data_IF_782221280741
#
_entry.id   IF_782221280741
#
_cell.length_a   1.000
_cell.length_b   1.000
_cell.length_c   1.000
_cell.angle_alpha   90.00
_cell.angle_beta   90.00
_cell.angle_gamma   90.00
#
_symmetry.space_group_name_H-M   'P 1'
#
loop_
_entity.id
_entity.type
_entity.pdbx_description
1 polymer ?
#
# COMPACT_ATOMS: atom_id res chain seq x y z
N UNK A 1 5.47 -10.52 15.30
CA UNK A 1 4.61 -11.61 14.51
C UNK A 1 5.24 -12.53 13.88
N UNK A 2 6.59 -12.25 13.18
CA UNK A 2 7.07 -12.81 11.79
C UNK A 2 7.89 -13.69 12.78
N UNK A 3 9.15 -13.57 13.53
CA UNK A 3 9.62 -14.10 13.93
C UNK A 3 9.71 -15.16 15.38
N UNK A 4 8.56 -15.12 15.98
CA UNK A 4 8.42 -16.26 17.19
C UNK A 4 8.78 -15.20 18.32
N UNK A 5 9.72 -14.05 17.85
CA UNK A 5 10.07 -13.89 19.43
C UNK A 5 9.01 -13.18 20.40
N UNK A 6 8.40 -12.63 19.44
CA UNK A 6 6.95 -11.96 20.90
C UNK A 6 6.16 -13.22 21.68
N UNK A 7 6.26 -14.49 20.84
CA UNK A 7 5.43 -15.57 21.48
C UNK A 7 6.76 -16.17 22.10
N UNK A 8 8.11 -16.17 21.99
CA UNK A 8 8.40 -16.51 23.07
C UNK A 8 8.76 -15.45 24.04
N UNK A 9 8.68 -14.27 24.03
CA UNK A 9 8.90 -13.31 25.47
C UNK A 9 7.82 -13.28 26.25
N UNK A 10 6.60 -13.85 25.40
CA UNK A 10 5.09 -13.96 25.98
C UNK A 10 5.23 -15.07 26.75
N UNK A 11 5.59 -16.29 26.49
CA UNK A 11 5.52 -17.77 27.12
C UNK A 11 6.98 -17.61 28.27
N UNK A 12 7.83 -16.51 28.02
CA UNK A 12 8.54 -16.77 29.38
C UNK A 12 8.16 -15.53 30.23
N UNK A 13 7.23 -14.38 29.87
CA UNK A 13 6.95 -13.95 31.06
C UNK A 13 5.32 -14.45 31.54
N UNK A 14 4.55 -15.73 30.71
CA UNK A 14 3.79 -16.13 31.78
C UNK A 14 4.70 -17.18 32.80
N UNK A 15 5.65 -18.15 31.79
CA UNK A 15 6.35 -18.98 32.78
C UNK A 15 7.26 -18.22 34.05
N UNK A 16 7.74 -16.98 34.28
CA UNK A 16 8.23 -16.51 34.84
C UNK A 16 7.30 -15.70 35.70
N UNK A 17 5.87 -15.69 35.51
CA UNK A 17 5.17 -15.24 36.65
C UNK A 17 4.71 -13.33 36.75
N UNK A 18 5.66 -12.75 35.85
CA UNK A 18 5.90 -11.57 35.64
C UNK A 18 4.73 -10.50 35.45
N UNK A 19 3.73 -10.04 36.28
CA UNK A 19 2.08 -9.65 35.83
C UNK A 19 2.87 -7.94 35.28
N UNK A 20 4.30 -7.47 35.42
CA UNK A 20 4.29 -6.47 35.50
C UNK A 20 4.48 -6.34 34.07
N UNK A 21 5.59 -7.04 33.78
CA UNK A 21 5.44 -7.16 32.26
C UNK A 21 4.62 -7.01 31.50
N UNK A 22 3.97 -8.33 31.65
CA UNK A 22 2.50 -8.75 31.19
C UNK A 22 1.61 -7.41 30.94
N UNK A 23 1.50 -6.34 32.47
CA UNK A 23 0.99 -5.33 32.19
C UNK A 23 0.90 -4.13 31.44
N UNK A 24 2.63 -4.16 31.13
CA UNK A 24 3.59 -3.40 30.58
C UNK A 24 2.99 -3.36 29.16
N UNK A 25 3.06 -4.32 28.49
CA UNK A 25 2.84 -4.88 27.44
C UNK A 25 1.25 -4.53 26.51
N UNK A 26 0.45 -5.12 27.24
CA UNK A 26 -1.04 -4.67 27.50
C UNK A 26 -1.30 -3.25 27.78
N UNK A 27 -0.97 -2.62 28.63
CA UNK A 27 -1.08 -0.97 28.54
C UNK A 27 -0.49 -0.25 26.87
N UNK A 28 0.57 -1.05 26.40
CA UNK A 28 0.70 0.16 25.44
C UNK A 28 0.51 -0.70 24.42
N UNK A 29 -0.59 -1.48 24.71
CA UNK A 29 -1.91 -1.58 23.67
C UNK A 29 -2.76 -0.92 23.51
N UNK A 30 -3.14 -1.07 25.15
CA UNK A 30 -4.56 -0.32 25.11
C UNK A 30 -4.41 1.24 25.02
N UNK A 31 -2.85 1.99 25.20
CA UNK A 31 -3.08 3.14 25.59
C UNK A 31 -2.10 4.21 24.12
N UNK A 32 -2.52 3.24 22.82
CA UNK A 32 -2.01 3.59 21.45
C UNK A 32 -2.52 4.50 21.03
N UNK A 33 -1.02 5.68 21.31
CA UNK A 33 -1.51 6.82 20.24
C UNK A 33 -2.90 8.15 20.21
N UNK A 34 -4.02 7.34 19.58
CA UNK A 34 -5.46 8.16 19.45
C UNK A 34 -6.14 8.62 20.72
N UNK A 35 -6.04 7.50 21.95
CA UNK A 35 -6.68 8.15 23.18
C UNK A 35 -6.06 9.23 23.72
N UNK A 36 -4.46 9.13 23.52
CA UNK A 36 -3.96 10.23 24.59
C UNK A 36 -4.27 11.66 24.15
N UNK A 37 -4.13 11.57 22.63
CA UNK A 37 -4.08 13.23 21.89
C UNK A 37 -5.53 13.74 21.95
N UNK A 38 -6.67 13.02 22.29
CA UNK A 38 -8.34 13.45 22.85
C UNK A 38 -7.67 14.40 23.47
N UNK A 39 -7.36 13.94 24.87
CA UNK A 39 -6.67 14.28 26.52
C UNK A 39 -6.93 15.75 26.25
N UNK A 40 -6.03 16.38 25.67
CA UNK A 40 -6.11 17.99 25.83
C UNK A 40 -7.43 18.75 25.46
N UNK A 41 -7.94 18.36 24.22
CA UNK A 41 -8.71 19.04 23.92
C UNK A 41 -10.23 18.74 24.60
N UNK A 42 -10.53 17.54 25.30
CA UNK A 42 -11.93 17.21 26.05
C UNK A 42 -11.16 17.96 27.07
N UNK A 43 -9.85 18.13 27.79
CA UNK A 43 -9.99 18.89 28.98
C UNK A 43 -9.96 20.74 28.57
N UNK A 44 -9.85 21.26 27.17
CA UNK A 44 -9.92 21.97 26.77
C UNK A 44 -11.78 22.40 26.75
N UNK A 45 -12.15 21.57 26.18
CA UNK A 45 -13.80 21.71 26.10
C UNK A 45 -14.03 21.79 27.72
N UNK A 46 -13.84 20.80 28.39
CA UNK A 46 -14.36 20.55 30.09
C UNK A 46 -14.16 22.03 30.72
N UNK A 47 -13.04 22.83 30.52
CA UNK A 47 -12.61 24.06 30.99
C UNK A 47 -13.63 25.51 30.41
N UNK A 48 -13.51 24.77 29.29
CA UNK A 48 -14.83 26.25 28.76
C UNK A 48 -15.76 26.26 28.77
N UNK A 49 -16.87 24.89 29.24
CA UNK A 49 -17.86 24.97 28.43
C UNK A 49 -18.51 24.24 30.02
N UNK A 50 -17.57 23.47 30.62
CA UNK A 50 -17.95 22.42 31.73
C UNK A 50 -18.33 20.98 31.30
N UNK A 51 -18.21 20.20 32.10
CA UNK A 51 -18.26 18.90 31.93
C UNK A 51 -19.37 18.20 31.57
N UNK A 52 -20.75 18.34 31.49
CA UNK A 52 -21.32 17.93 30.70
C UNK A 52 -22.08 18.25 29.14
N UNK A 53 -21.59 19.87 29.16
CA UNK A 53 -21.38 20.13 27.83
C UNK A 53 -20.48 19.89 26.69
N UNK A 54 -18.98 19.46 27.60
CA UNK A 54 -18.03 19.38 26.81
C UNK A 54 -18.78 17.80 26.55
N UNK A 55 -18.72 17.01 26.98
CA UNK A 55 -19.25 15.52 27.11
C UNK A 55 -20.81 14.91 25.21
N UNK A 56 -20.99 16.42 25.53
CA UNK A 56 -22.23 16.15 24.69
C UNK A 56 -21.75 16.78 23.37
N UNK A 57 -20.86 18.00 23.24
CA UNK A 57 -19.99 18.38 22.31
C UNK A 57 -19.15 17.20 21.73
N UNK A 58 -18.30 16.57 22.93
CA UNK A 58 -17.51 15.44 21.70
C UNK A 58 -17.97 14.41 21.35
N UNK A 59 -19.44 13.52 21.70
CA UNK A 59 -20.49 13.07 21.00
C UNK A 59 -20.81 13.66 19.72
N UNK A 60 -21.02 14.75 19.68
CA UNK A 60 -21.52 14.94 18.56
C UNK A 60 -19.94 15.69 17.51
N UNK A 61 -19.21 15.74 17.91
CA UNK A 61 -18.16 15.58 17.13
C UNK A 61 -17.82 14.02 16.93
N UNK A 62 -18.19 13.19 17.68
CA UNK A 62 -17.84 11.69 16.89
C UNK A 62 -18.68 11.33 15.69
N UNK A 63 -20.02 12.15 16.07
CA UNK A 63 -21.22 11.56 15.40
C UNK A 63 -20.64 12.17 13.51
N UNK A 64 -19.84 13.53 13.97
CA UNK A 64 -19.53 13.96 12.94
C UNK A 64 -17.98 13.59 11.96
N UNK A 65 -17.80 12.10 12.74
CA UNK A 65 -16.58 11.58 12.12
C UNK A 65 -15.36 12.59 12.33
N UNK A 66 -15.60 13.19 13.27
CA UNK A 66 -14.34 13.65 13.40
C UNK A 66 -12.64 12.82 13.73
N UNK A 67 -13.10 12.22 14.65
CA UNK A 67 -11.73 11.80 14.37
C UNK A 67 -10.93 10.91 13.19
N UNK A 68 -12.07 9.97 12.89
CA UNK A 68 -11.72 9.67 10.89
C UNK A 68 -11.23 10.69 10.15
N UNK A 69 -11.51 12.03 10.36
CA UNK A 69 -11.05 13.31 9.62
C UNK A 69 -9.52 13.47 10.40
N UNK A 70 -9.42 13.23 11.91
CA UNK A 70 -7.91 13.78 12.36
C UNK A 70 -6.81 12.77 12.41
N UNK A 71 -7.51 11.66 11.90
CA UNK A 71 -6.26 10.63 11.92
C UNK A 71 -6.06 10.46 9.72
N UNK A 72 -6.97 11.34 9.36
CA UNK A 72 -6.84 11.37 7.98
C UNK A 72 -5.69 12.72 7.72
N UNK A 73 -5.94 13.53 8.67
CA UNK A 73 -5.68 15.09 8.42
C UNK A 73 -3.77 14.35 9.21
N UNK A 74 -3.78 14.00 9.96
CA UNK A 74 -2.24 13.75 10.54
C UNK A 74 -1.97 12.57 9.80
N UNK A 75 -2.08 11.90 9.02
CA UNK A 75 -1.42 10.86 7.96
C UNK A 75 -0.94 11.76 6.92
N UNK A 76 -1.77 12.95 6.36
CA UNK A 76 -1.08 13.69 5.14
C UNK A 76 0.07 14.47 6.20
N UNK A 77 -0.14 15.11 7.06
CA UNK A 77 1.06 16.03 7.62
C UNK A 77 2.19 14.84 8.11
N UNK A 78 2.02 13.97 8.44
CA UNK A 78 3.18 12.71 8.66
C UNK A 78 3.81 12.45 7.60
N UNK A 79 2.92 12.09 6.39
CA UNK A 79 3.67 11.63 4.73
C UNK A 79 4.55 13.00 4.61
N UNK A 80 3.92 14.32 4.22
CA UNK A 80 4.97 15.32 3.40
C UNK A 80 5.66 16.01 4.75
N UNK A 81 5.99 15.93 5.86
CA UNK A 81 6.66 16.27 6.49
C UNK A 81 8.18 14.87 6.46
N UNK A 82 7.15 14.01 6.40
CA UNK A 82 8.75 12.53 6.17
C UNK A 82 9.51 12.32 5.09
N UNK A 83 8.71 13.11 3.75
CA UNK A 83 9.08 13.28 2.55
C UNK A 83 9.96 14.73 2.61
N UNK A 84 9.23 15.26 2.83
CA UNK A 84 10.28 16.69 3.16
C UNK A 84 11.97 15.88 3.83
N UNK A 85 11.79 15.37 4.72
CA UNK A 85 12.76 15.05 5.83
C UNK A 85 13.60 13.67 4.72
N UNK A 86 13.11 13.04 4.16
CA UNK A 86 13.54 11.94 3.89
C UNK A 86 14.58 12.33 2.13
N UNK A 87 13.60 12.55 1.31
CA UNK A 87 13.96 13.44 -0.31
C UNK A 87 14.29 14.46 -0.64
N UNK A 88 13.70 15.70 0.80
CA UNK A 88 14.20 17.26 0.30
C UNK A 88 12.66 17.76 -0.68
N UNK A 89 12.72 18.94 -0.86
CA UNK A 89 11.59 19.66 -1.44
C UNK A 89 10.26 19.44 -0.82
N UNK A 90 10.02 20.88 -1.49
CA UNK A 90 8.90 21.32 -1.33
C UNK A 90 7.46 21.60 -2.18
N UNK A 91 6.24 20.59 -2.57
CA UNK A 91 5.80 21.30 -3.87
C UNK A 91 4.38 21.75 -3.20
N UNK A 92 4.24 22.87 -4.27
CA UNK A 92 3.39 24.00 -4.30
C UNK A 92 1.76 22.82 -4.79
N UNK A 93 0.67 23.06 -3.86
CA UNK A 93 -0.70 22.07 -4.32
C UNK A 93 -1.37 23.58 -3.60
N UNK A 94 -1.80 23.86 -5.22
CA UNK A 94 -2.90 25.15 -5.01
C UNK A 94 -4.02 24.67 -4.29
N UNK A 95 -4.27 25.31 -3.19
CA UNK A 95 -5.33 24.97 -2.54
C UNK A 95 -6.58 26.26 -3.57
N UNK A 96 -6.98 25.80 -4.47
CA UNK A 96 -7.85 27.03 -5.22
C UNK A 96 -9.15 27.55 -5.20
N UNK A 97 -9.54 29.14 -5.60
CA UNK A 97 -10.69 29.58 -4.76
C UNK A 97 -11.71 28.40 -5.08
N UNK A 98 -11.87 28.13 -4.71
CA UNK A 98 -13.55 26.81 -5.65
C UNK A 98 -14.48 26.84 -4.38
N UNK A 99 -15.61 26.82 -5.24
CA UNK A 99 -16.80 26.79 -4.28
C UNK A 99 -16.74 25.52 -2.93
N UNK A 100 -16.45 25.05 -1.92
CA UNK A 100 -16.14 24.60 -0.68
C UNK A 100 -17.13 23.09 -0.84
N UNK A 101 -18.04 23.05 -1.46
CA UNK A 101 -18.79 21.65 -1.90
C UNK A 101 -18.73 21.19 -3.30
N UNK A 102 -17.53 21.08 -3.96
CA UNK A 102 -17.57 20.51 -5.39
C UNK A 102 -17.04 18.56 -4.79
N UNK A 103 -17.46 18.09 -5.46
CA UNK A 103 -17.69 16.78 -5.68
C UNK A 103 -16.10 16.22 -6.61
N UNK A 104 -14.98 15.27 -5.58
CA UNK A 104 -13.62 15.31 -6.25
C UNK A 104 -13.93 14.07 -7.00
N UNK A 105 -13.19 13.66 -8.21
CA UNK A 105 -13.29 12.52 -9.15
C UNK A 105 -12.38 11.67 -8.31
N UNK A 106 -12.95 9.84 -8.56
CA UNK A 106 -11.92 9.21 -7.85
C UNK A 106 -10.22 9.29 -8.51
N UNK A 107 -10.32 9.62 -9.81
CA UNK A 107 -9.09 9.66 -10.35
C UNK A 107 -8.23 10.47 -9.46
N UNK A 108 -8.50 11.90 -9.49
CA UNK A 108 -8.50 13.10 -8.54
C UNK A 108 -8.02 12.62 -7.41
N UNK A 109 -8.72 11.63 -6.37
CA UNK A 109 -8.86 11.67 -5.37
C UNK A 109 -7.53 10.65 -4.89
N UNK A 110 -7.56 9.44 -5.89
CA UNK A 110 -6.39 9.00 -6.03
C UNK A 110 -4.80 8.80 -6.29
N UNK A 111 -4.58 10.48 -7.50
CA UNK A 111 -3.84 10.97 -7.32
C UNK A 111 -3.44 11.79 -6.21
N UNK A 112 -4.11 12.60 -5.77
CA UNK A 112 -3.85 13.08 -4.21
C UNK A 112 -3.23 12.36 -3.15
N UNK A 113 -3.76 11.20 -2.60
CA UNK A 113 -4.14 10.14 -2.25
C UNK A 113 -3.03 8.81 -1.58
N UNK A 114 -2.54 8.30 -3.19
CA UNK A 114 -2.12 7.10 -3.29
C UNK A 114 -1.01 6.95 -2.52
N UNK A 115 -0.33 7.61 -2.66
CA UNK A 115 1.13 7.32 -2.04
C UNK A 115 1.47 7.85 -0.18
N UNK A 116 0.25 8.76 0.33
CA UNK A 116 0.26 9.55 1.51
C UNK A 116 -0.55 8.91 2.48
N UNK A 117 -2.16 7.96 1.71
CA UNK A 117 -2.87 7.42 2.85
C UNK A 117 -3.13 5.71 1.72
N UNK A 118 -3.64 5.19 0.41
CA UNK A 118 -3.89 4.55 0.10
C UNK A 118 -2.91 3.23 0.62
N UNK A 119 -2.13 3.50 -0.16
CA UNK A 119 -0.84 2.51 -0.31
C UNK A 119 -0.53 2.09 1.39
N UNK A 120 -0.12 3.03 2.40
CA UNK A 120 0.24 2.88 3.08
C UNK A 120 -1.19 2.05 3.80
N UNK A 121 -2.10 2.59 3.88
CA UNK A 121 -3.59 1.61 4.39
C UNK A 121 -3.78 0.08 3.67
N UNK A 122 -3.66 -0.07 2.78
CA UNK A 122 -3.53 -1.61 2.23
C UNK A 122 -2.34 -1.85 3.11
N UNK A 123 -1.09 -1.69 3.12
CA UNK A 123 0.17 -2.17 3.88
C UNK A 123 -0.07 -2.78 5.40
N UNK A 124 -0.95 -1.50 5.98
CA UNK A 124 -1.58 -1.86 7.49
C UNK A 124 -2.51 -3.42 7.82
N UNK A 125 -3.44 -3.27 6.51
CA UNK A 125 -4.08 -3.92 6.57
C UNK A 125 -3.83 -5.27 5.95
N UNK A 126 -2.89 -5.60 4.97
CA UNK A 126 -2.18 -6.69 4.69
C UNK A 126 -1.76 -7.18 6.06
N UNK A 127 -0.43 -6.65 7.03
CA UNK A 127 -0.03 -6.88 7.86
C UNK A 127 -0.98 -7.23 8.94
N UNK A 128 -2.31 -6.35 8.98
CA UNK A 128 -3.28 -6.74 10.20
C UNK A 128 -4.18 -8.54 9.86
N UNK A 129 -4.09 -8.68 8.37
CA UNK A 129 -4.31 -10.05 7.92
C UNK A 129 -3.54 -10.97 8.16
N UNK A 130 -2.32 -10.76 8.08
CA UNK A 130 -0.83 -11.65 8.03
C UNK A 130 -0.83 -11.86 9.94
N UNK A 131 -1.39 -10.89 10.45
CA UNK A 131 -1.57 -11.03 11.99
C UNK A 131 -2.50 -11.90 12.78
N UNK A 132 -3.63 -11.82 12.10
CA UNK A 132 -4.83 -12.53 12.01
C UNK A 132 -4.98 -14.24 11.60
N UNK A 133 -4.24 -14.39 10.51
CA UNK A 133 -3.81 -15.51 10.34
C UNK A 133 -2.65 -16.50 10.31
N UNK A 134 -2.04 -15.71 11.18
CA UNK A 134 -0.50 -16.27 11.78
C UNK A 134 0.40 -16.00 12.49
N UNK A 135 -0.38 -14.94 13.16
CA UNK A 135 -0.69 -14.53 14.57
C UNK A 135 -0.99 -15.18 15.87
N UNK A 136 0.11 -15.44 16.78
CA UNK A 136 0.09 -16.33 17.86
C UNK A 136 -0.59 -15.77 19.15
N UNK A 137 -1.79 -15.57 19.46
CA UNK A 137 -2.54 -15.06 20.32
C UNK A 137 -3.14 -16.30 21.42
N UNK A 138 -2.54 -16.07 22.74
CA UNK A 138 -2.82 -16.92 23.53
C UNK A 138 -4.56 -16.62 24.30
N UNK A 139 -4.45 -15.37 23.92
CA UNK A 139 -6.29 -14.69 24.54
C UNK A 139 -6.93 -14.78 23.72
N UNK A 140 -7.07 -15.44 22.66
CA UNK A 140 -7.79 -15.82 21.52
C UNK A 140 -8.48 -14.76 20.68
N UNK A 141 -9.87 -14.54 19.81
CA UNK A 141 -9.98 -13.56 19.48
C UNK A 141 -10.36 -12.20 19.97
N UNK A 142 -10.64 -11.94 21.44
CA UNK A 142 -10.58 -10.63 22.07
C UNK A 142 -9.33 -10.32 22.60
N UNK A 143 -7.95 -10.86 21.97
CA UNK A 143 -6.37 -10.40 22.61
C UNK A 143 -6.33 -9.49 20.72
N UNK A 144 -6.64 -10.47 19.83
CA UNK A 144 -6.22 -9.46 18.81
C UNK A 144 -7.09 -8.18 18.49
N UNK A 145 -7.99 -8.51 18.64
CA UNK A 145 -9.08 -7.07 18.67
C UNK A 145 -8.70 -6.38 19.46
N UNK A 146 -8.76 -6.49 20.56
CA UNK A 146 -8.36 -5.16 21.48
C UNK A 146 -6.34 -4.89 21.21
N UNK A 147 -5.85 -5.39 20.46
CA UNK A 147 -4.58 -5.10 20.39
C UNK A 147 -4.60 -4.42 18.66
N UNK A 148 -5.42 -4.62 17.51
CA UNK A 148 -5.66 -4.15 16.64
C UNK A 148 -6.62 -3.33 15.97
N UNK A 149 -7.66 -2.92 16.96
CA UNK A 149 -8.89 -2.31 16.98
C UNK A 149 -8.22 -0.82 16.60
N UNK A 150 -7.02 -0.03 17.02
CA UNK A 150 -6.95 1.18 16.61
C UNK A 150 -5.97 1.35 15.26
N UNK A 151 -5.39 -0.10 14.94
CA UNK A 151 -4.68 0.26 13.37
C UNK A 151 -5.70 -0.16 12.53
N UNK A 152 -6.80 -0.85 12.53
CA UNK A 152 -7.61 -1.24 12.09
C UNK A 152 -8.57 0.73 11.86
N UNK A 153 -9.04 1.00 12.88
CA UNK A 153 -9.45 2.19 12.83
C UNK A 153 -8.49 3.31 11.71
N UNK A 154 -7.46 3.17 11.99
CA UNK A 154 -6.13 4.05 11.15
C UNK A 154 -6.55 3.73 9.62
N UNK A 155 -6.39 2.49 9.72
CA UNK A 155 -6.39 2.15 8.23
C UNK A 155 -7.67 1.99 7.18
N UNK A 156 -8.87 1.74 7.85
CA UNK A 156 -10.01 2.34 7.49
C UNK A 156 -10.13 3.88 7.24
N UNK A 157 -9.80 4.92 8.39
CA UNK A 157 -10.04 5.84 8.21
C UNK A 157 -8.79 6.52 6.60
N UNK A 158 -7.72 5.67 6.22
CA UNK A 158 -7.20 6.49 5.60
C UNK A 158 -7.53 6.13 4.15
N UNK A 159 -8.14 4.66 4.14
CA UNK A 159 -8.82 4.49 2.61
C UNK A 159 -10.78 4.85 2.81
N UNK A 160 -11.11 5.40 3.70
CA UNK A 160 -12.45 5.70 3.54
C UNK A 160 -12.77 7.16 3.37
N UNK A 161 -11.81 7.91 4.21
CA UNK A 161 -12.12 9.54 4.79
C UNK A 161 -12.31 10.08 3.47
N UNK A 162 -10.93 10.21 2.20
CA UNK A 162 -11.71 10.80 1.24
C UNK A 162 -12.92 10.55 0.51
N UNK A 163 -13.67 9.46 0.56
CA UNK A 163 -15.04 9.26 -0.38
C UNK A 163 -16.06 9.74 0.89
N UNK A 164 -16.10 9.65 2.21
CA UNK A 164 -16.71 10.02 3.07
C UNK A 164 -17.15 11.44 3.70
N UNK A 165 -16.62 11.99 3.13
CA UNK A 165 -15.84 13.77 3.20
C UNK A 165 -15.83 14.36 1.77
N UNK A 166 -16.38 13.79 0.92
CA UNK A 166 -16.29 14.28 -0.82
C UNK A 166 -18.46 14.05 -0.82
N UNK A 167 -18.80 15.52 -1.17
CA UNK A 167 -20.41 15.91 -1.40
C UNK A 167 -20.77 14.68 -2.76
N UNK A 168 -21.71 14.05 -2.60
CA UNK A 168 -21.88 12.93 -3.36
C UNK A 168 -21.31 12.05 -3.65
N UNK A 169 -19.97 11.43 -3.09
CA UNK A 169 -19.22 10.53 -3.24
C UNK A 169 -19.70 9.18 -2.57
N UNK A 170 -21.13 8.77 -2.05
CA UNK A 170 -22.04 7.37 -2.72
C UNK A 170 -23.09 7.57 -2.91
N UNK A 171 -23.64 8.56 -4.13
CA UNK A 171 -24.46 8.94 -4.97
C UNK A 171 -24.24 7.81 -5.83
N UNK A 172 -24.85 6.35 -6.13
CA UNK A 172 -25.29 5.75 -7.01
C UNK A 172 -24.04 5.81 -8.39
N UNK A 173 -25.47 7.14 -8.98
CA UNK A 173 -25.04 7.32 -10.42
C UNK A 173 -23.73 7.75 -10.56
N UNK A 174 -23.09 8.96 -9.50
CA UNK A 174 -21.68 9.48 -9.53
C UNK A 174 -20.49 8.27 -9.23
N UNK A 175 -21.13 7.51 -8.34
CA UNK A 175 -20.18 6.53 -8.37
C UNK A 175 -19.74 5.88 -9.02
N UNK A 176 -20.46 5.44 -10.38
CA UNK A 176 -20.51 4.94 -11.49
C UNK A 176 -19.72 5.42 -12.58
N UNK A 177 -20.28 6.55 -12.70
CA UNK A 177 -19.38 7.29 -13.86
C UNK A 177 -18.24 7.78 -13.14
N UNK A 178 -17.62 8.06 -11.96
CA UNK A 178 -16.51 7.92 -11.68
C UNK A 178 -15.30 6.63 -11.35
N UNK A 179 -16.20 5.62 -11.05
CA UNK A 179 -15.69 4.26 -11.18
C UNK A 179 -14.86 4.55 -12.73
N UNK A 180 -16.11 4.67 -14.03
CA UNK A 180 -16.04 4.40 -15.16
C UNK A 180 -14.64 5.32 -15.76
N UNK A 181 -14.71 6.69 -15.18
CA UNK A 181 -13.48 7.86 -15.62
C UNK A 181 -11.98 7.26 -14.92
N UNK A 182 -12.43 6.68 -13.70
CA UNK A 182 -11.04 6.26 -12.84
C UNK A 182 -10.50 5.12 -13.88
N UNK A 183 -11.12 3.78 -13.99
CA UNK A 183 -11.13 3.21 -14.99
C UNK A 183 -10.13 3.50 -16.35
N UNK A 184 -10.65 4.74 -17.17
CA UNK A 184 -10.48 4.92 -18.31
C UNK A 184 -9.09 5.85 -17.89
N UNK A 185 -8.89 6.53 -17.17
CA UNK A 185 -7.96 7.03 -16.53
C UNK A 185 -6.70 6.27 -16.10
N UNK A 186 -6.84 5.23 -15.72
CA UNK A 186 -6.09 4.06 -15.69
C UNK A 186 -5.49 3.37 -16.18
N UNK A 187 -6.23 2.79 -17.28
CA UNK A 187 -6.02 2.10 -18.63
C UNK A 187 -5.76 3.06 -19.56
N UNK A 188 -5.85 4.17 -19.68
CA UNK A 188 -5.38 5.21 -20.81
C UNK A 188 -3.63 5.27 -21.03
N UNK A 189 -3.23 4.44 -22.16
CA UNK A 189 -1.76 4.09 -22.39
C UNK A 189 -1.62 5.77 -22.87
N UNK A 190 -0.19 6.05 -22.17
CA UNK A 190 0.55 7.25 -21.98
C UNK A 190 0.70 7.79 -23.49
N UNK A 191 1.81 9.18 -23.29
CA UNK A 191 2.60 9.47 -25.06
C UNK A 191 2.79 10.35 -24.43
N UNK A 192 3.90 10.95 -25.86
CA UNK A 192 5.46 11.71 -24.86
C UNK A 192 4.14 13.18 -24.67
N UNK A 193 4.58 13.56 -23.44
CA UNK A 193 3.96 14.99 -22.84
C UNK A 193 2.39 14.74 -22.34
N UNK A 194 2.02 13.50 -22.48
CA UNK A 194 0.90 13.54 -21.36
C UNK A 194 0.66 13.68 -20.35
N UNK A 195 -0.09 14.48 -19.56
CA UNK A 195 -0.67 15.25 -18.11
C UNK A 195 -0.60 13.90 -16.58
N UNK A 196 -0.64 13.84 -15.81
CA UNK A 196 -0.70 12.93 -14.97
C UNK A 196 -2.41 13.04 -14.29
N UNK A 197 -3.06 13.97 -15.27
CA UNK A 197 -4.91 14.30 -14.95
C UNK A 197 -5.46 13.24 -16.05
N UNK A 198 -5.00 12.65 -16.97
CA UNK A 198 -4.76 12.34 -18.03
C UNK A 198 -4.76 10.79 -18.12
N UNK A 199 -3.18 10.50 -17.35
CA UNK A 199 -2.95 8.86 -17.61
C UNK A 199 -2.33 8.36 -16.04
N UNK A 200 -2.13 7.21 -15.76
CA UNK A 200 -2.08 6.77 -14.53
C UNK A 200 -0.33 6.58 -14.54
N UNK A 201 0.03 6.12 -15.65
CA UNK A 201 1.67 6.24 -16.09
C UNK A 201 2.37 7.50 -15.90
N UNK A 202 1.52 9.00 -16.61
CA UNK A 202 2.24 10.05 -16.51
C UNK A 202 1.70 10.66 -15.24
N UNK A 203 0.80 10.21 -14.39
CA UNK A 203 1.39 10.41 -12.81
C UNK A 203 1.93 9.67 -12.30
N UNK A 204 2.04 8.95 -12.45
CA UNK A 204 3.51 7.90 -11.83
C UNK A 204 4.85 8.19 -11.83
N UNK A 205 4.92 8.88 -12.35
CA UNK A 205 6.26 9.47 -13.12
C UNK A 205 6.48 10.97 -12.54
N UNK A 206 5.11 11.61 -12.47
CA UNK A 206 4.87 12.95 -12.32
C UNK A 206 5.16 12.55 -10.90
N UNK A 207 4.74 12.06 -9.99
CA UNK A 207 4.72 11.67 -8.70
C UNK A 207 6.34 11.65 -7.92
N UNK A 208 6.55 10.69 -8.91
CA UNK A 208 7.99 10.17 -8.18
C UNK A 208 9.26 11.25 -8.64
N UNK A 209 8.87 12.25 -9.68
CA UNK A 209 9.77 13.21 -9.40
C UNK A 209 10.86 13.50 -8.73
N UNK A 210 10.09 13.46 -7.36
CA UNK A 210 11.14 14.05 -6.23
C UNK A 210 11.87 13.49 -6.01
N UNK A 211 12.32 11.61 -6.37
CA UNK A 211 12.91 11.03 -5.82
C UNK A 211 14.14 10.86 -7.00
N UNK A 212 13.88 12.07 -7.89
CA UNK A 212 15.45 11.86 -8.86
C UNK A 212 17.08 12.44 -8.30
N UNK A 213 17.19 12.64 -7.35
CA UNK A 213 18.54 12.56 -6.67
C UNK A 213 18.90 11.10 -5.57
N UNK A 214 19.87 10.82 -6.16
CA UNK A 214 20.76 9.47 -5.97
C UNK A 214 20.83 9.33 -4.42
N UNK A 215 20.39 10.17 -3.32
CA UNK A 215 20.08 10.00 -2.32
C UNK A 215 18.95 9.33 -2.06
N UNK A 216 17.52 9.97 -2.74
CA UNK A 216 16.48 10.02 -2.66
C UNK A 216 16.02 8.00 -3.12
N UNK A 217 16.87 7.69 -4.49
CA UNK A 217 16.35 6.59 -4.85
C UNK A 217 17.37 5.76 -3.93
N UNK A 218 18.14 5.96 -3.44
CA UNK A 218 18.82 4.70 -2.33
C UNK A 218 17.80 4.68 -1.46
N UNK A 219 17.30 6.07 -0.57
CA UNK A 219 16.60 5.76 0.92
C UNK A 219 15.28 4.62 0.29
N UNK A 220 14.61 5.44 -1.15
CA UNK A 220 13.36 4.70 -1.30
C UNK A 220 13.25 2.93 -2.18
N UNK A 221 14.60 2.78 -2.59
CA UNK A 221 14.97 1.46 -2.68
C UNK A 221 15.09 0.80 -1.27
N UNK A 222 15.77 1.49 -0.62
CA UNK A 222 15.83 0.82 1.16
C UNK A 222 14.53 0.55 1.92
N UNK A 223 13.41 1.48 1.53
CA UNK A 223 12.17 1.34 1.80
C UNK A 223 11.57 0.35 1.70
N UNK A 224 11.25 0.64 -0.15
CA UNK A 224 11.04 -1.06 -0.49
C UNK A 224 11.36 -2.07 -0.24
N UNK A 225 12.63 -2.36 -0.10
CA UNK A 225 12.92 -4.02 0.62
C UNK A 225 11.85 -4.86 1.49
N UNK A 226 11.26 -3.76 1.76
CA UNK A 226 10.41 -4.06 2.82
C UNK A 226 8.92 -5.20 2.18
N UNK A 227 8.78 -5.03 1.33
CA UNK A 227 8.21 -5.79 0.68
C UNK A 227 8.39 -7.08 0.14
N UNK A 228 10.02 -7.07 -0.12
CA UNK A 228 10.18 -8.53 -0.42
C UNK A 228 10.50 -9.19 1.11
N UNK A 229 10.99 -8.39 2.07
CA UNK A 229 11.00 -8.93 3.79
C UNK A 229 9.71 -9.91 3.32
N UNK A 230 7.95 -8.84 3.35
CA UNK A 230 6.85 -9.64 3.13
C UNK A 230 6.65 -10.46 2.89
N UNK A 231 6.99 -10.99 1.68
CA UNK A 231 6.80 -11.45 1.04
C UNK A 231 7.96 -12.90 1.92
N UNK A 232 8.66 -13.15 2.21
CA UNK A 232 9.76 -14.00 2.65
C UNK A 232 8.80 -14.36 3.72
N UNK A 233 8.51 -13.79 4.48
CA UNK A 233 7.70 -13.78 5.81
C UNK A 233 6.37 -14.43 5.60
N UNK A 234 5.73 -13.90 4.51
CA UNK A 234 4.71 -14.89 4.24
C UNK A 234 5.23 -16.39 3.98
N UNK A 235 5.97 -16.52 2.94
CA UNK A 235 6.33 -17.70 1.99
C UNK A 235 7.14 -18.66 3.19
N UNK A 236 7.62 -18.02 4.39
CA UNK A 236 8.30 -18.71 5.54
C UNK A 236 7.06 -19.34 6.46
N UNK A 237 6.10 -18.62 6.70
CA UNK A 237 4.90 -19.14 7.30
C UNK A 237 3.45 -20.13 6.49
N UNK A 238 4.08 -20.84 4.80
CA UNK A 238 3.00 -21.39 4.42
C UNK A 238 3.28 -23.15 4.78
N UNK A 239 2.34 -23.52 5.36
CA UNK A 239 1.74 -24.73 5.40
C UNK A 239 2.84 -25.40 4.76
N UNK A 240 2.89 -25.84 3.16
CA UNK A 240 3.35 -26.31 2.34
C UNK A 240 5.35 -26.33 2.99
N UNK A 241 5.66 -25.39 3.71
CA UNK A 241 7.12 -25.71 3.94
C UNK A 241 7.56 -27.36 5.06
N UNK A 242 6.50 -27.72 5.76
CA UNK A 242 6.47 -28.35 6.94
C UNK A 242 7.47 -28.29 7.44
N UNK A 243 8.76 -28.66 8.24
CA UNK A 243 9.29 -28.84 8.84
C UNK A 243 10.54 -28.35 8.63
N UNK A 244 10.58 -28.48 7.11
CA UNK A 244 11.97 -27.87 6.27
C UNK A 244 11.98 -26.26 5.67
N UNK A 245 11.99 -25.67 6.07
CA UNK A 245 12.57 -24.36 6.30
C UNK A 245 13.90 -23.42 5.46
N UNK A 246 13.46 -24.17 4.15
CA UNK A 246 14.75 -23.72 3.32
C UNK A 246 14.54 -22.96 2.14
N UNK A 247 14.94 -21.78 2.22
CA UNK A 247 15.32 -20.97 1.19
C UNK A 247 14.79 -21.07 0.05
N UNK A 248 14.69 -22.23 -0.02
CA UNK A 248 14.01 -23.19 -1.96
C UNK A 248 12.85 -22.74 -2.00
N UNK A 249 11.78 -22.88 -1.22
CA UNK A 249 10.53 -22.01 -1.83
C UNK A 249 10.27 -20.78 -1.46
N UNK A 250 11.09 -19.90 -1.05
CA UNK A 250 11.30 -18.47 -1.50
C UNK A 250 11.65 -18.64 -2.52
N UNK A 251 12.67 -18.86 -3.10
CA UNK A 251 13.44 -19.24 -5.04
C UNK A 251 12.36 -19.76 -5.43
N UNK A 252 11.68 -20.84 -5.32
CA UNK A 252 10.31 -20.76 -5.89
C UNK A 252 9.13 -20.40 -6.19
N UNK A 253 9.10 -18.97 -5.01
CA UNK A 253 7.75 -18.21 -5.22
C UNK A 253 8.26 -17.26 -6.24
N UNK A 254 9.78 -16.68 -6.33
CA UNK A 254 10.24 -16.47 -7.43
C UNK A 254 9.78 -16.38 -9.20
N UNK A 255 9.66 -17.67 -9.18
CA UNK A 255 9.70 -18.41 -10.66
C UNK A 255 8.18 -18.35 -10.75
N UNK A 256 7.72 -18.83 -9.55
CA UNK A 256 5.45 -18.48 -9.69
C UNK A 256 4.98 -16.86 -10.50
N UNK A 257 6.09 -16.31 -9.52
CA UNK A 257 5.81 -14.57 -9.78
C UNK A 257 6.42 -14.23 -11.27
N UNK A 258 7.11 -14.26 -11.88
CA UNK A 258 7.61 -14.39 -12.69
C UNK A 258 6.66 -15.52 -13.95
N UNK A 259 6.36 -15.96 -14.19
CA UNK A 259 5.30 -17.11 -14.66
C UNK A 259 3.65 -16.09 -14.77
N UNK A 260 3.65 -16.33 -13.54
CA UNK A 260 2.07 -14.49 -13.44
C UNK A 260 2.44 -13.41 -14.28
N UNK A 261 3.34 -12.84 -14.51
CA UNK A 261 3.93 -11.70 -14.92
C UNK A 261 4.00 -11.82 -16.63
N UNK A 262 4.47 -12.78 -17.11
CA UNK A 262 4.22 -13.37 -18.26
C UNK A 262 3.02 -13.89 -18.63
N UNK A 263 2.50 -14.65 -18.15
CA UNK A 263 0.91 -14.85 -18.49
C UNK A 263 0.30 -13.32 -18.76
N UNK A 264 0.21 -12.47 -17.63
CA UNK A 264 -0.37 -11.26 -17.99
C UNK A 264 0.08 -10.80 -19.13
N UNK A 265 1.45 -10.63 -19.41
CA UNK A 265 1.91 -9.83 -20.57
C UNK A 265 1.42 -10.52 -21.88
N UNK A 266 1.29 -12.02 -21.99
CA UNK A 266 0.56 -12.92 -22.85
C UNK A 266 -0.66 -12.24 -23.12
N UNK A 267 -1.62 -12.19 -22.26
CA UNK A 267 -3.09 -11.54 -22.67
C UNK A 267 -2.46 -10.57 -22.89
N UNK A 268 -2.16 -8.74 -22.06
CA UNK A 268 -2.27 -7.93 -22.62
C UNK A 268 -1.88 -7.22 -23.97
N UNK A 269 -0.82 -8.58 -24.56
CA UNK A 269 -0.15 -7.87 -25.61
C UNK A 269 -0.87 -8.03 -27.08
N UNK A 270 -2.37 -8.67 -27.16
CA UNK A 270 -2.92 -9.03 -27.68
C UNK A 270 -3.63 -7.53 -28.59
N UNK A 271 -4.15 -6.47 -27.79
CA UNK A 271 -4.61 -5.17 -28.11
C UNK A 271 -3.67 -4.59 -29.38
N UNK A 272 -2.61 -5.16 -29.55
CA UNK A 272 -1.38 -3.90 -29.98
C UNK A 272 -1.01 -4.99 -31.84
N UNK A 273 -1.74 -5.55 -32.37
CA UNK A 273 -1.32 -6.20 -33.77
C UNK A 273 -2.54 -6.32 -34.52
N UNK A 274 -2.23 -6.23 -35.53
CA UNK A 274 -3.42 -6.11 -36.86
C UNK A 274 -4.16 -7.02 -36.95
N UNK A 275 -5.37 -7.16 -37.25
CA UNK A 275 -6.02 -7.81 -37.36
C UNK A 275 -6.06 -9.46 -37.37
N UNK A 276 -5.01 -9.28 -38.39
CA UNK A 276 -4.33 -10.45 -39.58
C UNK A 276 -3.89 -11.60 -38.31
N UNK A 277 -3.15 -10.50 -37.06
CA UNK A 277 -2.51 -12.00 -36.65
C UNK A 277 -3.27 -12.24 -35.28
N UNK A 278 -4.64 -11.50 -34.69
CA UNK A 278 -5.27 -11.89 -34.01
C UNK A 278 -5.81 -12.88 -33.32
N UNK A 279 -6.39 -13.99 -34.41
CA UNK A 279 -6.15 -15.28 -34.51
C UNK A 279 -5.05 -16.27 -33.36
N UNK A 280 -3.78 -16.03 -33.98
CA UNK A 280 -2.49 -16.69 -33.76
C UNK A 280 -2.26 -16.29 -32.25
N UNK A 281 -2.56 -15.00 -31.63
CA UNK A 281 -2.09 -14.47 -30.31
C UNK A 281 -3.58 -14.93 -29.57
N UNK A 282 -4.63 -15.00 -29.78
CA UNK A 282 -5.38 -15.95 -29.30
C UNK A 282 -5.52 -17.33 -28.77
N UNK A 283 -4.82 -18.24 -30.12
CA UNK A 283 -4.31 -19.53 -29.79
C UNK A 283 -2.90 -19.72 -28.88
N UNK A 284 -2.44 -18.60 -29.19
CA UNK A 284 -1.35 -18.62 -28.17
C UNK A 284 -1.34 -18.48 -26.59
N UNK A 285 -2.44 -17.10 -26.52
CA UNK A 285 -3.12 -17.03 -25.20
C UNK A 285 -4.19 -18.43 -24.44
N UNK A 286 -4.67 -19.01 -25.55
CA UNK A 286 -5.39 -20.34 -25.07
C UNK A 286 -4.30 -21.53 -24.87
N UNK A 287 -3.36 -21.55 -25.58
CA UNK A 287 -1.85 -22.66 -25.46
C UNK A 287 -1.33 -22.31 -23.76
N UNK A 288 -0.92 -21.43 -23.48
CA UNK A 288 -0.49 -20.21 -22.15
C UNK A 288 -1.51 -20.34 -20.98
N UNK A 289 -2.21 -20.46 -21.01
CA UNK A 289 -3.48 -21.01 -20.25
C UNK A 289 -3.66 -22.41 -19.97
N UNK A 290 -3.94 -23.13 -20.74
CA UNK A 290 -3.68 -24.32 -20.43
C UNK A 290 -2.23 -24.76 -19.94
N UNK A 291 -1.33 -24.04 -20.61
CA UNK A 291 -0.13 -24.79 -19.54
C UNK A 291 -0.23 -24.12 -18.23
N UNK A 292 -0.66 -22.92 -18.09
CA UNK A 292 -0.62 -22.52 -16.50
C UNK A 292 -1.16 -23.51 -15.53
N UNK A 293 -2.99 -23.89 -16.34
CA UNK A 293 -3.46 -24.67 -15.54
C UNK A 293 -2.59 -25.96 -15.15
N UNK A 294 -2.42 -26.86 -16.02
CA UNK A 294 -1.85 -27.85 -16.57
C UNK A 294 -0.49 -27.80 -14.78
N UNK A 295 0.22 -26.64 -15.51
CA UNK A 295 1.00 -25.84 -13.85
C UNK A 295 0.89 -26.07 -12.87
N UNK A 296 -0.09 -25.49 -12.91
CA UNK A 296 -1.17 -25.25 -11.41
C UNK A 296 -1.71 -26.34 -10.67
N UNK A 297 -2.06 -27.19 -11.88
CA UNK A 297 -2.30 -28.93 -11.14
C UNK A 297 -1.31 -29.79 -10.71
N UNK A 298 -0.07 -29.83 -11.72
CA UNK A 298 0.63 -30.42 -11.05
C UNK A 298 1.60 -30.14 -9.98
N UNK A 299 1.35 -28.40 -9.64
CA UNK A 299 1.62 -27.59 -8.62
C UNK A 299 1.00 -28.55 -7.36
N UNK A 300 -0.46 -28.34 -7.46
CA UNK A 300 -1.45 -29.20 -6.65
C UNK A 300 -1.20 -30.19 -6.29
N UNK A 301 -1.08 -31.03 -7.27
CA UNK A 301 -0.70 -33.03 -6.99
C UNK A 301 0.63 -32.98 -6.19
N UNK A 302 1.39 -32.10 -6.68
CA UNK A 302 3.12 -32.59 -6.37
C UNK A 302 3.44 -31.93 -4.59
N UNK A 303 2.35 -30.86 -4.53
CA UNK A 303 2.45 -30.06 -3.20
C UNK A 303 0.98 -30.01 -2.08
N UNK A 304 0.79 -30.18 -1.08
CA UNK A 304 0.00 -30.16 -0.37
C UNK A 304 -1.08 -28.94 -0.28
N UNK A 305 -0.73 -28.57 -1.55
CA UNK A 305 -0.94 -26.77 -1.24
C UNK A 305 -2.93 -26.76 -0.72
N UNK A 306 -3.05 -25.86 0.52
CA UNK A 306 -4.17 -25.92 1.02
C UNK A 306 -5.12 -24.51 0.37
N UNK A 307 -5.95 -24.05 0.40
CA UNK A 307 -7.02 -23.11 -0.03
C UNK A 307 -6.44 -21.68 0.77
N UNK A 308 -5.95 -21.81 2.24
CA UNK A 308 -5.34 -20.70 2.54
C UNK A 308 -4.11 -20.56 1.98
N UNK A 309 -3.14 -21.12 1.68
CA UNK A 309 -1.65 -21.28 1.19
C UNK A 309 -1.92 -20.08 0.04
N UNK A 310 -3.36 -20.51 -1.18
CA UNK A 310 -3.50 -19.73 -2.29
C UNK A 310 -3.64 -18.08 -2.00
N UNK A 311 -4.10 -17.91 -0.74
CA UNK A 311 -4.52 -16.44 -0.52
C UNK A 311 -3.53 -16.10 0.04
N UNK A 312 -2.56 -16.83 0.70
CA UNK A 312 -1.43 -16.58 1.34
C UNK A 312 -0.45 -15.60 0.19
N UNK A 313 -0.50 -16.93 -0.83
CA UNK A 313 0.20 -16.55 -2.05
C UNK A 313 -0.21 -14.96 -2.85
N UNK A 314 -1.45 -14.51 -2.80
CA UNK A 314 -1.93 -13.14 -3.00
C UNK A 314 -1.14 -12.30 -2.28
N UNK A 315 -1.48 -11.99 -0.95
CA UNK A 315 -1.07 -11.41 -0.14
C UNK A 315 0.32 -11.18 0.20
N UNK A 316 1.18 -12.49 -0.75
CA UNK A 316 2.53 -11.96 -1.22
C UNK A 316 2.85 -11.80 -2.36
N UNK A 317 2.12 -12.08 -3.22
CA UNK A 317 2.75 -11.73 -4.83
C UNK A 317 2.20 -9.87 -4.92
N UNK A 318 0.96 -9.59 -4.37
CA UNK A 318 0.43 -8.24 -4.59
C UNK A 318 1.30 -6.97 -4.07
N UNK A 319 2.27 -7.02 -2.36
CA UNK A 319 3.35 -6.50 -2.28
C UNK A 319 4.30 -6.19 -3.45
N UNK A 320 4.75 -7.48 -3.45
CA UNK A 320 6.17 -8.00 -4.76
C UNK A 320 6.19 -6.94 -5.51
N UNK A 321 4.67 -6.96 -6.32
CA UNK A 321 4.72 -6.17 -7.48
C UNK A 321 4.89 -5.13 -7.31
N UNK A 322 4.09 -4.00 -6.01
CA UNK A 322 4.19 -3.43 -5.97
C UNK A 322 5.80 -2.70 -5.90
N UNK A 323 6.66 -3.47 -4.96
CA UNK A 323 7.85 -3.36 -4.74
C UNK A 323 8.64 -3.41 -5.78
N UNK A 324 8.24 -4.45 -6.72
CA UNK A 324 9.50 -4.40 -8.06
C UNK A 324 8.98 -3.05 -9.02
N UNK A 325 7.74 -2.51 -8.97
CA UNK A 325 7.40 -0.67 -9.60
C UNK A 325 8.05 0.16 -8.72
N UNK A 326 7.92 0.09 -7.10
CA UNK A 326 8.85 1.14 -7.12
C UNK A 326 10.46 1.30 -6.97
N UNK A 327 11.05 -0.07 -6.79
CA UNK A 327 12.55 -0.23 -7.17
C UNK A 327 12.80 0.08 -8.59
N UNK A 328 11.92 -0.68 -9.88
CA UNK A 328 12.23 -0.15 -11.31
C UNK A 328 12.38 1.05 -11.27
N UNK A 329 11.28 1.92 -10.61
CA UNK A 329 11.12 2.98 -10.89
C UNK A 329 12.45 4.42 -10.55
N UNK A 330 13.45 3.83 -9.38
CA UNK A 330 14.59 4.49 -9.43
C UNK A 330 15.62 3.97 -9.85
N UNK A 331 15.65 2.96 -10.86
CA UNK A 331 16.41 2.43 -11.66
C UNK A 331 16.45 2.94 -13.59
N UNK A 332 15.26 3.09 -13.90
CA UNK A 332 15.08 3.50 -15.11
C UNK A 332 15.51 4.49 -15.41
N UNK A 333 15.43 5.93 -15.01
CA UNK A 333 15.53 7.32 -14.87
C UNK A 333 17.81 7.29 -15.18
N UNK A 334 18.15 6.69 -14.01
CA UNK A 334 19.30 6.62 -14.21
C UNK A 334 20.27 6.41 -15.50
N UNK A 335 19.16 5.74 -16.52
CA UNK A 335 20.03 5.33 -17.33
C UNK A 335 19.68 5.90 -18.56
N UNK A 336 18.81 7.04 -18.52
CA UNK A 336 18.22 8.34 -19.47
C UNK A 336 19.15 9.58 -18.70
N UNK A 337 19.34 9.84 -17.44
CA UNK A 337 20.26 11.09 -17.09
C UNK A 337 22.28 10.80 -17.68
N UNK A 338 22.42 9.23 -17.65
CA UNK A 338 23.52 9.10 -18.46
C UNK A 338 23.60 8.89 -19.75
N UNK A 339 22.77 8.67 -20.36
CA UNK A 339 22.52 9.35 -21.95
C UNK A 339 22.48 10.27 -22.18
N UNK A 340 21.71 11.53 -21.30
CA UNK A 340 21.72 12.83 -21.42
C UNK A 340 22.99 13.37 -21.58
N UNK A 341 23.88 12.58 -20.60
CA UNK A 341 25.25 13.69 -20.16
C UNK A 341 26.39 13.32 -21.00
N UNK A 342 25.92 12.64 -22.32
CA UNK A 342 26.63 11.96 -23.45
C UNK A 342 26.73 12.75 -24.58
N UNK A 343 25.71 13.30 -24.37
CA UNK A 343 25.03 13.77 -25.74
C UNK A 343 25.11 15.68 -25.49
N UNK A 344 26.02 15.79 -24.28
CA UNK A 344 25.82 17.45 -24.40
C UNK A 344 27.45 17.49 -24.08
N UNK A 345 28.34 17.37 -24.61
CA UNK A 345 29.76 18.13 -24.79
C UNK A 345 29.71 18.27 -26.25
N UNK A 346 29.36 19.82 -26.46
CA UNK A 346 29.62 20.71 -27.46
C UNK A 346 31.17 20.97 -27.63
N UNK A 347 31.39 20.15 -28.44
CA UNK A 347 32.99 20.28 -29.01
C UNK A 347 33.38 22.59 -29.17
N UNK A 348 34.02 22.70 -28.08
CA UNK A 348 34.61 23.89 -28.14
C UNK A 348 35.48 24.34 -29.16
N UNK A 349 35.03 25.08 -30.33
CA UNK A 349 35.66 25.41 -31.52
C UNK A 349 36.72 26.72 -30.83
N UNK A 350 38.18 26.64 -31.47
CA UNK A 350 39.20 28.13 -31.21
C UNK A 350 38.52 29.30 -31.82
N UNK A 351 38.55 30.69 -31.03
CA UNK A 351 38.01 31.59 -31.56
C UNK A 351 39.63 31.81 -31.98
N UNK A 352 39.86 32.68 -33.07
CA UNK A 352 40.64 33.52 -33.84
C UNK A 352 40.48 35.04 -32.81
#
# INVERSE_FOLDING_TARGET
ALSGVGEQIAVRAQITDNTALSAALNTQFLLQIGVFTAIPMILNFILEQGFLRALVSFITMQFQLCSVFFTFSLGTRTHYFGRTILHGGARYQATGRGFVVRHIKFSENYRLYSRSHFVKALEVVLLLVVYLAYGYNDGGALSYILLTVSSWFMALSWLFAPYLFNPSGFEWQKTVEDFREWTNWLLYRGGIGVKGGESWEAWWEEELAHIRTFSGRIMETLLSLRFFIFQYGIVYKLDIQGNNRSLTVYGLSWVVLAVLILLFKVFTFSQKVSVNFQLLLRFIQGVSFLMALAGLAVAVVLTELSVPDIFACILAFVPTGWGIISVNSGSLEAFDEEAGTLEVRPFASPSI
#
